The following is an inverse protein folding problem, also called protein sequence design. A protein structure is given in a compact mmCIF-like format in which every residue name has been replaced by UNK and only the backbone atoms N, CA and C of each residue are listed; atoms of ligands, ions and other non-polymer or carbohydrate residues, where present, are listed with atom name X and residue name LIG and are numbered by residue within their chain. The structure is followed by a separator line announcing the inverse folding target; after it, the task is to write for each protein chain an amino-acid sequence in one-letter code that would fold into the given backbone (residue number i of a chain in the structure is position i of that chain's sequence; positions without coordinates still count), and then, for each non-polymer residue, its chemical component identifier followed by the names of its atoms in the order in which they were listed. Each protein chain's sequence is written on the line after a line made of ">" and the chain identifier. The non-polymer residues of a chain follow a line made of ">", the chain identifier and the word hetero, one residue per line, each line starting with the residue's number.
data_IF_347291143843
#
_entry.id   IF_347291143843
#
_cell.length_a   1.000
_cell.length_b   1.000
_cell.length_c   1.000
_cell.angle_alpha   90.00
_cell.angle_beta   90.00
_cell.angle_gamma   90.00
#
_symmetry.space_group_name_H-M   'P 1'
#
loop_
_entity.id
_entity.type
_entity.pdbx_description
1 polymer ?
#
# COMPACT_ATOMS: atom_id res chain seq x y z
N UNK A 1 27.02 17.21 18.20
CA UNK A 1 26.25 16.52 16.55
C UNK A 1 26.58 17.86 16.19
N UNK A 2 27.39 17.85 14.95
CA UNK A 2 28.03 18.94 14.38
C UNK A 2 26.63 19.00 12.85
N UNK A 3 26.12 20.12 12.89
CA UNK A 3 24.93 19.87 11.71
C UNK A 3 25.43 19.43 10.13
N UNK A 4 26.92 19.54 9.84
CA UNK A 4 27.06 19.14 8.65
C UNK A 4 26.93 17.29 8.71
N UNK A 5 27.28 16.66 10.01
CA UNK A 5 26.90 15.56 9.81
C UNK A 5 25.76 15.26 10.21
N UNK A 6 24.88 15.75 10.97
CA UNK A 6 23.55 15.18 11.45
C UNK A 6 22.52 15.00 9.44
N UNK A 7 22.82 16.71 8.81
CA UNK A 7 22.49 16.63 7.44
C UNK A 7 22.91 14.95 6.51
N UNK A 8 24.64 14.89 6.98
CA UNK A 8 24.56 13.37 6.35
C UNK A 8 24.28 12.22 6.76
N UNK A 9 23.77 12.15 8.19
CA UNK A 9 23.11 11.46 8.34
C UNK A 9 21.45 10.92 7.92
N UNK A 10 21.12 12.31 7.93
CA UNK A 10 19.15 12.33 7.40
C UNK A 10 19.50 11.82 5.68
N UNK A 11 20.14 12.22 5.14
CA UNK A 11 20.20 11.93 3.99
C UNK A 11 20.83 10.67 3.44
N UNK A 12 21.46 9.88 4.32
CA UNK A 12 22.19 8.65 4.52
C UNK A 12 20.67 7.75 4.70
N UNK A 13 20.04 7.99 5.67
CA UNK A 13 18.72 7.19 6.02
C UNK A 13 17.98 7.73 4.61
N UNK A 14 17.58 8.91 4.66
CA UNK A 14 16.69 8.87 2.72
C UNK A 14 16.75 8.39 2.01
N UNK A 15 18.70 8.65 1.84
CA UNK A 15 18.96 7.56 0.70
C UNK A 15 18.75 5.77 0.31
N UNK A 16 18.88 5.55 1.76
CA UNK A 16 18.78 3.92 2.21
C UNK A 16 17.37 3.65 2.08
N UNK A 17 16.46 4.46 2.23
CA UNK A 17 14.71 4.36 2.39
C UNK A 17 13.93 4.93 2.01
N UNK A 18 14.69 6.13 0.77
CA UNK A 18 13.37 6.74 -0.15
C UNK A 18 12.79 7.99 0.83
N UNK A 19 12.18 7.51 2.05
CA UNK A 19 11.66 8.21 2.41
C UNK A 19 12.41 7.95 4.84
N UNK A 20 12.36 9.27 5.15
CA UNK A 20 12.73 9.40 6.40
C UNK A 20 11.15 9.89 7.21
N UNK A 21 10.46 9.88 8.59
CA UNK A 21 9.45 10.26 9.15
C UNK A 21 10.14 11.51 10.19
N UNK A 22 9.67 12.57 10.64
CA UNK A 22 10.49 13.17 11.51
C UNK A 22 10.48 12.75 12.58
N UNK A 23 9.37 11.83 13.37
CA UNK A 23 10.43 10.93 14.59
C UNK A 23 11.58 10.40 14.18
N UNK A 24 10.83 9.65 13.30
CA UNK A 24 12.71 8.53 12.84
C UNK A 24 13.82 9.61 12.71
N UNK A 25 13.89 10.93 12.11
CA UNK A 25 14.95 11.77 12.60
C UNK A 25 15.08 12.04 13.73
N UNK A 26 14.04 12.40 14.64
CA UNK A 26 14.25 12.73 15.85
C UNK A 26 14.46 11.60 17.07
N UNK A 27 14.29 10.34 16.60
CA UNK A 27 15.09 9.58 17.45
C UNK A 27 16.38 8.83 17.04
N UNK A 28 17.13 9.27 15.87
CA UNK A 28 18.35 8.90 15.37
C UNK A 28 19.74 10.20 15.55
N UNK A 29 18.92 11.23 16.05
CA UNK A 29 19.34 12.33 15.95
C UNK A 29 19.52 12.86 17.04
N UNK A 30 20.07 13.41 17.99
CA UNK A 30 20.31 13.95 19.20
C UNK A 30 20.43 15.59 19.17
N UNK A 31 19.33 16.10 18.84
CA UNK A 31 18.93 17.67 18.15
C UNK A 31 17.51 17.62 18.59
N UNK A 32 17.64 18.74 18.87
CA UNK A 32 16.00 19.70 18.90
C UNK A 32 15.42 19.77 17.91
N UNK A 33 13.59 19.75 18.10
CA UNK A 33 12.93 19.73 16.86
C UNK A 33 13.43 20.90 16.20
N UNK A 34 13.80 22.17 16.52
CA UNK A 34 13.85 23.34 15.74
C UNK A 34 15.20 23.16 15.16
N UNK A 35 16.16 22.61 15.88
CA UNK A 35 17.46 22.14 15.04
C UNK A 35 17.17 21.36 13.81
N UNK A 36 16.31 20.48 13.98
CA UNK A 36 15.84 19.44 12.36
C UNK A 36 15.48 20.55 11.89
N UNK A 37 14.49 20.43 12.20
CA UNK A 37 13.60 21.75 11.30
C UNK A 37 14.13 22.43 10.16
N UNK A 38 15.45 23.02 10.86
CA UNK A 38 16.69 24.14 10.39
C UNK A 38 17.54 22.99 9.23
N UNK A 39 17.86 21.85 9.58
CA UNK A 39 18.41 21.17 9.04
C UNK A 39 17.97 20.93 7.73
N UNK A 40 16.81 20.48 7.98
CA UNK A 40 16.02 19.84 6.42
C UNK A 40 15.43 20.84 5.57
N UNK A 41 15.11 22.29 6.53
CA UNK A 41 14.76 23.28 5.76
C UNK A 41 16.16 23.31 4.76
N UNK A 42 17.34 23.39 5.31
CA UNK A 42 18.83 23.51 4.76
C UNK A 42 18.95 22.66 3.13
N UNK A 43 18.53 21.59 3.74
CA UNK A 43 18.35 20.44 2.40
C UNK A 43 17.51 20.55 1.78
N UNK A 44 16.28 20.99 2.29
CA UNK A 44 15.21 20.59 0.93
C UNK A 44 15.54 22.57 0.10
N UNK A 45 16.22 23.90 0.46
CA UNK A 45 16.85 24.52 -0.06
C UNK A 45 17.81 24.22 -1.18
N UNK A 46 19.03 22.93 -0.55
CA UNK A 46 20.15 22.16 -1.55
C UNK A 46 19.59 21.67 -2.56
N UNK A 47 18.05 21.35 -2.74
CA UNK A 47 17.10 20.60 -3.17
C UNK A 47 18.16 18.79 -3.20
N UNK A 48 18.23 18.43 -2.17
CA UNK A 48 18.91 17.54 -1.92
C UNK A 48 18.09 15.99 -1.30
N UNK A 49 16.91 16.96 -0.78
CA UNK A 49 15.59 16.24 -0.51
C UNK A 49 14.22 17.08 -0.39
N UNK A 50 13.09 16.41 -0.64
CA UNK A 50 11.53 17.20 -0.94
C UNK A 50 10.78 16.71 0.98
N UNK A 51 10.67 17.92 1.16
CA UNK A 51 9.66 17.61 2.45
C UNK A 51 8.53 17.38 2.19
N UNK A 52 7.57 16.65 3.40
CA UNK A 52 6.31 16.33 2.76
C UNK A 52 5.69 16.21 3.85
N UNK A 53 4.68 15.82 4.03
CA UNK A 53 3.89 16.45 5.58
C UNK A 53 3.97 15.10 6.24
N UNK A 54 4.87 14.85 7.38
CA UNK A 54 5.63 13.72 8.35
C UNK A 54 6.61 13.35 8.22
N UNK A 55 7.26 13.67 6.98
CA UNK A 55 8.62 13.60 6.82
C UNK A 55 9.47 14.59 5.63
N UNK A 56 10.79 13.47 5.47
CA UNK A 56 11.78 14.00 3.97
C UNK A 56 11.32 12.98 3.05
N UNK A 57 11.16 13.27 2.09
CA UNK A 57 11.77 12.30 1.13
C UNK A 57 12.77 12.84 -0.29
N UNK A 58 13.58 11.97 -1.13
CA UNK A 58 14.14 12.10 -2.33
C UNK A 58 13.44 13.24 -3.35
N UNK A 59 14.24 14.17 -3.71
CA UNK A 59 13.62 14.80 -4.99
C UNK A 59 13.70 13.71 -6.45
N UNK A 60 11.99 14.29 -6.71
CA UNK A 60 12.27 14.01 -8.10
C UNK A 60 12.80 14.26 -9.08
N UNK A 61 13.97 13.98 -10.30
CA UNK A 61 14.80 14.68 -11.16
C UNK A 61 13.81 14.66 -12.22
N UNK A 62 12.88 16.40 -12.34
CA UNK A 62 12.45 16.97 -13.39
C UNK A 62 13.39 16.73 -14.82
N UNK A 63 14.53 15.92 -14.85
CA UNK A 63 15.19 16.87 -16.20
C UNK A 63 15.34 15.26 -16.47
N UNK A 64 14.83 14.72 -17.36
CA UNK A 64 14.77 13.65 -18.17
C UNK A 64 13.08 13.19 -18.40
N UNK A 65 13.07 12.71 -20.04
CA UNK A 65 12.21 12.74 -20.38
C UNK A 65 12.61 11.21 -20.35
N UNK A 66 11.76 10.71 -19.29
CA UNK A 66 11.83 9.35 -19.05
C UNK A 66 10.36 8.90 -19.40
N UNK A 67 10.24 7.68 -19.66
CA UNK A 67 9.04 6.32 -19.78
C UNK A 67 8.91 6.40 -18.36
N UNK A 68 7.46 6.84 -18.03
CA UNK A 68 6.76 6.95 -17.25
C UNK A 68 7.49 6.45 -15.77
N UNK A 69 8.20 7.71 -15.12
CA UNK A 69 8.33 7.92 -13.92
C UNK A 69 7.14 6.79 -13.24
N UNK A 70 8.25 6.78 -11.47
CA UNK A 70 8.08 5.87 -10.51
C UNK A 70 6.70 6.35 -9.25
N UNK A 71 5.92 7.53 -10.61
CA UNK A 71 4.99 8.28 -9.85
C UNK A 71 3.66 7.23 -10.49
N UNK A 72 3.13 6.82 -9.17
CA UNK A 72 2.23 5.74 -10.30
C UNK A 72 0.71 6.02 -10.47
N UNK A 73 0.37 5.56 -11.03
CA UNK A 73 -1.65 6.28 -11.62
C UNK A 73 -2.11 6.76 -10.44
N UNK A 74 -2.65 7.76 -10.72
CA UNK A 74 -3.43 8.43 -9.31
C UNK A 74 -4.76 7.92 -9.09
N UNK A 75 -5.09 7.84 -7.79
CA UNK A 75 -6.19 6.17 -8.08
C UNK A 75 -7.79 6.93 -8.88
N UNK A 76 -7.92 8.31 -9.16
CA UNK A 76 -9.25 8.79 -9.84
C UNK A 76 -8.97 8.72 -11.29
N UNK A 77 -7.60 8.07 -11.37
CA UNK A 77 -7.56 7.70 -13.13
C UNK A 77 -7.39 6.32 -13.38
N UNK A 78 -6.74 5.09 -12.38
CA UNK A 78 -6.67 4.23 -12.16
C UNK A 78 -8.21 3.11 -11.53
N UNK A 79 -9.19 4.38 -10.94
CA UNK A 79 -10.86 3.39 -10.95
C UNK A 79 -11.49 3.33 -11.74
N UNK A 80 -11.66 3.86 -13.20
CA UNK A 80 -12.24 3.74 -14.42
C UNK A 80 -11.13 2.65 -15.27
N UNK A 81 -10.01 2.70 -15.39
CA UNK A 81 -8.89 1.66 -15.81
C UNK A 81 -9.57 0.14 -16.24
N UNK A 82 -9.65 -0.45 -17.17
CA UNK A 82 -10.17 -2.19 -16.44
C UNK A 82 -11.47 -2.36 -15.73
N UNK A 83 -12.17 -1.20 -15.95
CA UNK A 83 -13.16 -1.57 -14.72
C UNK A 83 -14.04 -2.70 -14.88
N UNK A 84 -14.57 -3.71 -15.98
CA UNK A 84 -15.20 -4.61 -15.89
C UNK A 84 -14.15 -5.63 -15.12
N UNK A 85 -13.17 -5.47 -15.49
CA UNK A 85 -12.20 -6.54 -15.15
C UNK A 85 -12.12 -6.80 -13.12
N UNK A 86 -12.04 -5.44 -12.95
CA UNK A 86 -12.01 -5.05 -11.67
C UNK A 86 -13.20 -5.58 -10.45
N UNK A 87 -14.29 -5.26 -11.31
CA UNK A 87 -15.91 -5.85 -11.14
C UNK A 87 -15.36 -7.22 -10.69
N UNK A 88 -15.09 -7.91 -12.04
CA UNK A 88 -15.21 -9.70 -11.53
C UNK A 88 -14.33 -9.88 -10.83
N UNK A 89 -13.00 -9.39 -10.88
CA UNK A 89 -12.50 -9.67 -9.43
C UNK A 89 -12.71 -9.48 -7.81
N UNK A 90 -13.25 -7.98 -7.82
CA UNK A 90 -14.14 -7.65 -6.49
C UNK A 90 -15.51 -8.59 -6.21
N UNK A 91 -15.95 -8.79 -7.40
CA UNK A 91 -16.98 -9.86 -7.11
C UNK A 91 -16.24 -11.59 -6.60
N UNK A 92 -15.58 -11.88 -6.74
CA UNK A 92 -14.69 -13.11 -6.86
C UNK A 92 -13.99 -13.34 -5.54
N UNK A 93 -13.52 -12.18 -5.40
CA UNK A 93 -13.10 -11.71 -3.93
C UNK A 93 -14.18 -11.82 -2.54
N UNK A 94 -15.31 -11.12 -3.19
CA UNK A 94 -16.23 -11.02 -1.64
C UNK A 94 -16.59 -12.55 -1.43
N UNK A 95 -16.83 -13.19 -3.09
CA UNK A 95 -16.82 -14.56 -2.49
C UNK A 95 -16.10 -15.47 -1.61
N UNK A 96 -14.97 -15.15 -1.30
CA UNK A 96 -14.11 -15.86 -0.29
C UNK A 96 -14.33 -15.52 1.39
N UNK A 97 -15.31 -14.73 1.54
CA UNK A 97 -16.00 -13.76 2.67
C UNK A 97 -17.40 -14.69 3.38
N UNK A 98 -17.08 -14.42 4.69
CA UNK A 98 -18.53 -15.74 5.52
C UNK A 98 -18.96 -14.24 5.91
N UNK A 99 -20.55 -14.78 6.29
CA UNK A 99 -20.90 -13.89 7.17
C UNK A 99 -20.45 -14.00 8.55
N UNK A 100 -20.48 -12.14 9.13
CA UNK A 100 -19.70 -11.91 10.23
C UNK A 100 -18.25 -12.04 10.53
N UNK A 101 -17.60 -12.20 9.25
CA UNK A 101 -15.70 -12.75 9.55
C UNK A 101 -15.18 -11.42 9.50
N UNK A 102 -14.18 -11.25 9.81
CA UNK A 102 -13.30 -10.41 10.24
C UNK A 102 -12.69 -10.39 8.90
N UNK A 103 -12.29 -9.51 8.70
CA UNK A 103 -11.32 -9.18 7.03
C UNK A 103 -10.48 -8.01 7.20
N UNK A 104 -9.06 -8.02 6.18
CA UNK A 104 -8.38 -6.55 6.14
C UNK A 104 -8.63 -6.44 4.74
N UNK A 105 -8.89 -4.89 4.76
CA UNK A 105 -8.98 -4.34 3.14
C UNK A 105 -7.60 -3.32 2.80
N UNK A 106 -7.37 -3.62 2.17
CA UNK A 106 -5.87 -2.36 1.50
C UNK A 106 -6.67 -1.64 0.42
N UNK A 107 -6.15 -0.07 0.72
CA UNK A 107 -6.50 0.81 -0.75
C UNK A 107 -6.15 0.67 -2.15
N UNK A 108 -6.94 0.08 -2.67
CA UNK A 108 -6.78 0.04 -3.81
C UNK A 108 -8.03 0.15 -4.92
N UNK A 109 -8.12 0.88 -6.22
CA UNK A 109 -9.39 0.62 -7.01
C UNK A 109 -10.05 -0.45 -7.34
N UNK A 110 -9.01 -2.02 -7.78
CA UNK A 110 -9.47 -3.13 -7.67
C UNK A 110 -10.03 -3.47 -6.40
N UNK A 111 -9.32 -3.77 -5.25
CA UNK A 111 -10.05 -3.68 -3.63
C UNK A 111 -11.40 -3.42 -3.57
N UNK A 112 -11.73 -1.87 -3.67
CA UNK A 112 -12.70 -0.91 -3.85
C UNK A 112 -13.90 -2.19 -4.49
N UNK A 113 -13.46 -2.52 -5.27
CA UNK A 113 -14.72 -3.14 -6.52
C UNK A 113 -15.23 -4.33 -5.25
N UNK A 114 -14.68 -4.95 -4.58
CA UNK A 114 -15.54 -6.14 -4.00
C UNK A 114 -16.80 -5.07 -2.61
N UNK A 115 -16.37 -3.64 -2.27
CA UNK A 115 -17.12 -3.59 -1.38
C UNK A 115 -18.79 -3.50 -1.69
N UNK A 116 -19.33 -3.75 -2.63
CA UNK A 116 -20.63 -3.49 -2.84
C UNK A 116 -20.91 -5.32 -2.67
N UNK A 117 -19.90 -6.14 -2.67
CA UNK A 117 -20.68 -7.49 -2.66
C UNK A 117 -20.20 -7.81 -1.06
N UNK A 118 -19.95 -6.91 0.15
CA UNK A 118 -20.03 -7.85 0.93
C UNK A 118 -21.18 -6.94 2.29
N UNK A 119 -22.39 -6.40 1.03
CA UNK A 119 -23.75 -6.22 1.69
C UNK A 119 -24.38 -7.66 2.30
N UNK A 120 -24.82 -7.48 3.63
CA UNK A 120 -25.54 -8.55 3.67
C UNK A 120 -24.72 -10.09 4.53
N UNK A 121 -23.56 -9.70 4.26
CA UNK A 121 -22.39 -10.40 5.24
C UNK A 121 -22.18 -9.99 6.33
N UNK A 122 -22.46 -8.45 6.96
CA UNK A 122 -22.37 -8.03 8.19
C UNK A 122 -20.76 -8.12 8.73
N UNK A 123 -19.42 -8.23 7.90
CA UNK A 123 -18.55 -8.57 7.80
C UNK A 123 -17.60 -7.28 9.08
N UNK A 124 -16.71 -7.43 9.38
CA UNK A 124 -15.47 -6.78 10.19
C UNK A 124 -14.85 -6.11 9.60
N UNK A 125 -14.65 -5.17 8.99
CA UNK A 125 -13.58 -4.34 7.93
C UNK A 125 -12.45 -3.92 8.61
N UNK A 126 -11.70 -4.04 8.65
CA UNK A 126 -10.10 -3.70 8.99
C UNK A 126 -9.68 -2.92 7.65
N UNK A 127 -9.42 -1.31 7.79
CA UNK A 127 -8.83 -0.82 6.54
C UNK A 127 -8.57 0.67 7.08
N UNK A 128 -7.16 0.80 5.96
CA UNK A 128 -6.33 2.27 6.04
C UNK A 128 -7.10 3.39 5.45
N UNK A 129 -7.67 2.53 4.22
CA UNK A 129 -8.59 3.39 3.22
C UNK A 129 -9.71 4.08 3.58
N UNK A 130 -9.46 5.70 3.03
CA UNK A 130 -11.51 5.97 2.76
C UNK A 130 -11.75 6.09 2.02
N UNK A 131 -11.46 5.67 1.03
CA UNK A 131 -12.03 4.79 -0.59
C UNK A 131 -12.88 4.03 0.00
N UNK A 132 -12.28 2.88 0.87
CA UNK A 132 -13.15 1.52 1.19
C UNK A 132 -13.73 1.85 2.66
N UNK A 133 -13.40 3.33 3.42
CA UNK A 133 -14.61 2.97 4.43
C UNK A 133 -15.91 4.00 3.62
N UNK A 134 -15.48 5.16 2.81
CA UNK A 134 -16.79 5.75 1.97
C UNK A 134 -17.36 4.61 1.41
N UNK A 135 -17.26 3.54 0.92
CA UNK A 135 -17.73 2.61 0.16
C UNK A 135 -18.54 1.74 0.85
N UNK A 136 -17.90 1.49 2.07
CA UNK A 136 -18.69 0.65 3.07
C UNK A 136 -19.90 1.32 4.59
N UNK A 137 -19.72 2.35 4.49
CA UNK A 137 -20.57 3.67 5.51
C UNK A 137 -21.90 3.45 5.12
N UNK A 138 -22.29 3.38 3.67
CA UNK A 138 -23.86 2.97 3.84
C UNK A 138 -24.83 1.48 4.23
N UNK A 139 -23.67 0.72 4.23
CA UNK A 139 -24.09 -0.80 4.24
C UNK A 139 -24.25 -0.81 5.85
N UNK A 140 -25.80 -0.91 6.25
CA UNK A 140 -26.01 -1.96 7.54
C UNK A 140 -25.58 -2.94 7.79
N UNK A 141 -24.89 -3.61 9.12
CA UNK A 141 -24.57 -4.31 9.59
C UNK A 141 -23.14 -4.80 8.91
N UNK A 142 -22.38 -3.94 8.43
CA UNK A 142 -21.01 -3.92 7.92
C UNK A 142 -19.84 -3.31 9.31
N UNK A 143 -19.39 -3.46 10.09
CA UNK A 143 -18.50 -2.92 10.74
C UNK A 143 -17.17 -2.57 10.57
N UNK A 144 -16.66 -1.28 10.27
CA UNK A 144 -15.52 -0.58 9.66
C UNK A 144 -15.04 -0.17 10.98
N UNK A 145 -13.09 -0.45 10.91
CA UNK A 145 -12.54 -0.77 11.76
C UNK A 145 -11.39 0.10 11.35
N UNK A 146 -10.65 1.20 11.96
CA UNK A 146 -9.80 2.53 11.50
C UNK A 146 -8.87 1.90 11.91
N UNK A 147 -7.15 2.30 11.84
CA UNK A 147 -6.29 2.47 12.41
C UNK A 147 -6.49 3.94 13.11
N UNK A 148 -5.73 4.12 13.95
CA UNK A 148 -5.40 5.87 14.50
C UNK A 148 -3.88 6.34 14.05
N UNK A 149 -4.29 7.74 13.78
CA UNK A 149 -2.84 8.39 12.92
C UNK A 149 -3.44 9.17 12.09
N UNK A 150 -2.41 9.71 11.23
CA UNK A 150 -2.88 10.66 10.62
C UNK A 150 -2.95 10.65 8.95
N UNK A 151 -4.42 11.61 8.48
CA UNK A 151 -4.93 11.26 6.85
C UNK A 151 -4.02 11.78 6.04
N UNK A 152 -2.97 10.79 5.08
CA UNK A 152 -2.26 10.73 4.31
C UNK A 152 -3.29 11.10 2.70
N UNK A 153 -3.01 12.65 2.28
CA UNK A 153 -3.85 12.99 1.43
C UNK A 153 -3.73 12.42 0.16
N UNK A 154 -2.72 12.13 -0.55
CA UNK A 154 -2.09 12.30 -1.63
C UNK A 154 -2.78 10.05 -1.44
N UNK A 155 -2.94 9.53 -0.91
CA UNK A 155 -3.21 8.23 -1.41
C UNK A 155 -4.58 7.68 -0.84
N UNK A 156 -5.24 8.79 0.24
CA UNK A 156 -5.94 8.60 0.71
C UNK A 156 -6.65 7.75 1.78
N UNK A 157 -5.45 7.65 2.39
CA UNK A 157 -5.32 6.87 3.37
C UNK A 157 -4.47 7.24 5.02
N UNK A 158 -5.41 6.51 5.94
CA UNK A 158 -4.83 6.36 7.24
C UNK A 158 -3.37 5.97 7.67
N UNK A 159 -2.51 6.54 8.25
CA UNK A 159 -1.04 6.47 8.42
C UNK A 159 -1.08 6.40 9.78
N UNK A 160 -1.20 4.78 10.21
CA UNK A 160 -0.59 4.74 11.72
C UNK A 160 0.71 5.03 12.30
N UNK A 161 0.89 5.36 13.05
CA UNK A 161 2.09 5.96 13.84
C UNK A 161 3.03 4.58 14.14
N UNK A 162 4.47 4.88 13.56
CA UNK A 162 5.21 3.86 13.79
C UNK A 162 5.28 3.05 15.45
N UNK A 163 5.13 1.82 15.29
CA UNK A 163 4.76 0.93 16.31
C UNK A 163 3.60 0.10 16.77
N UNK A 164 3.54 -0.72 17.56
CA UNK A 164 2.45 -2.16 17.87
C UNK A 164 1.08 -1.50 18.31
N UNK A 165 1.36 -0.25 19.08
CA UNK A 165 0.00 -0.20 19.82
C UNK A 165 -0.55 0.61 18.67
N UNK A 166 -0.74 1.08 17.85
CA UNK A 166 -1.53 2.48 16.64
C UNK A 166 -2.49 1.46 15.80
N UNK A 167 -2.23 0.03 16.00
CA UNK A 167 -3.16 -1.05 15.04
C UNK A 167 -4.65 -1.42 15.78
N UNK A 168 -5.36 -1.13 15.44
CA UNK A 168 -6.55 -1.86 16.55
C UNK A 168 -6.04 -3.60 17.01
N UNK A 169 -6.19 -3.73 18.32
CA UNK A 169 -6.40 -5.39 18.05
C UNK A 169 -7.31 -6.21 17.71
N UNK A 170 -6.85 -6.30 16.64
CA UNK A 170 -8.34 -7.41 15.59
C UNK A 170 -7.22 -8.64 14.90
N UNK A 171 -8.02 -9.33 15.27
CA UNK A 171 -7.49 -10.75 13.97
C UNK A 171 -8.37 -10.66 13.31
N UNK A 172 -7.94 -10.80 11.75
CA UNK A 172 -8.56 -10.97 10.60
C UNK A 172 -7.66 -12.12 9.97
N UNK A 173 -8.44 -13.30 9.88
CA UNK A 173 -7.64 -13.88 9.05
C UNK A 173 -6.95 -13.81 7.34
N UNK A 174 -7.68 -13.15 6.78
CA UNK A 174 -7.64 -12.69 5.47
C UNK A 174 -7.33 -10.88 5.20
N UNK A 175 -6.37 -11.02 4.03
CA UNK A 175 -6.28 -9.53 3.75
C UNK A 175 -5.62 -9.61 2.29
N UNK A 176 -6.92 -8.80 1.75
CA UNK A 176 -7.33 -8.42 0.29
C UNK A 176 -6.46 -6.70 0.34
N UNK A 177 -5.63 -7.17 -0.75
CA UNK A 177 -4.60 -5.86 -1.02
C UNK A 177 -4.16 -6.10 -3.05
N UNK A 178 -4.39 -4.93 -3.53
CA UNK A 178 -4.09 -4.40 -4.42
C UNK A 178 -2.19 -4.47 -4.85
N UNK A 179 -2.34 -4.26 -6.08
CA UNK A 179 -0.21 -3.78 -6.48
C UNK A 179 -0.53 -3.10 -7.77
N UNK A 180 0.07 -2.48 -7.70
CA UNK A 180 0.97 -1.97 -8.50
C UNK A 180 1.94 -3.13 -9.99
N UNK A 181 2.20 -3.64 -9.55
CA UNK A 181 2.74 -4.49 -10.78
C UNK A 181 3.34 -5.98 -9.70
N UNK A 182 3.04 -7.09 -10.84
CA UNK A 182 3.45 -8.55 -9.44
C UNK A 182 4.62 -8.92 -10.70
N UNK A 183 5.85 -9.56 -9.95
CA UNK A 183 6.42 -9.92 -11.30
C UNK A 183 7.64 -11.12 -9.95
N UNK A 184 8.30 -11.49 -10.62
CA UNK A 184 8.99 -12.78 -9.83
C UNK A 184 9.93 -12.11 -9.32
N UNK A 185 10.14 -10.43 -8.65
CA UNK A 185 10.41 -9.73 -7.29
C UNK A 185 9.82 -9.98 -6.04
N UNK A 186 8.23 -10.65 -6.69
CA UNK A 186 7.12 -10.13 -5.53
C UNK A 186 5.90 -9.05 -5.85
N UNK A 187 5.20 -8.71 -4.94
CA UNK A 187 4.30 -7.91 -5.26
C UNK A 187 4.92 -6.20 -4.82
N UNK A 188 4.70 -5.21 -6.11
CA UNK A 188 4.89 -4.74 -5.73
C UNK A 188 4.50 -3.11 -5.60
N UNK A 189 4.62 -2.04 -5.13
CA UNK A 189 4.11 -0.53 -5.15
C UNK A 189 4.84 0.38 -5.72
N UNK A 190 4.23 1.67 -6.33
CA UNK A 190 5.35 2.71 -6.44
C UNK A 190 5.29 3.69 -5.72
N UNK A 191 4.50 3.94 -4.33
CA UNK A 191 4.83 4.54 -2.99
C UNK A 191 5.09 3.63 -2.15
N UNK A 192 6.81 4.16 -1.49
CA UNK A 192 6.76 3.38 -0.51
C UNK A 192 6.02 3.49 0.92
N UNK A 193 5.68 4.45 0.98
CA UNK A 193 4.39 4.68 1.95
C UNK A 193 3.38 3.88 1.77
N UNK A 194 2.88 3.26 0.87
CA UNK A 194 1.64 2.00 0.51
C UNK A 194 2.45 0.93 0.71
N UNK A 195 3.71 0.91 0.86
CA UNK A 195 4.38 -0.31 1.03
C UNK A 195 4.65 -0.70 2.51
N UNK A 196 5.22 0.28 3.14
CA UNK A 196 5.50 0.33 4.36
C UNK A 196 3.95 -0.09 5.65
N UNK A 197 2.52 0.58 4.90
CA UNK A 197 1.49 0.13 5.05
C UNK A 197 1.00 -0.90 5.11
N UNK A 198 0.85 -1.57 3.78
CA UNK A 198 0.43 -3.09 3.35
C UNK A 198 1.14 -3.86 4.43
N UNK A 199 2.39 -3.62 4.42
CA UNK A 199 3.18 -4.48 5.37
C UNK A 199 3.15 -4.64 7.04
N UNK A 200 2.07 -3.76 7.88
CA UNK A 200 1.56 -4.16 8.73
C UNK A 200 0.54 -4.91 8.93
N UNK A 201 -0.45 -5.04 7.44
CA UNK A 201 -1.40 -5.69 7.18
C UNK A 201 -0.80 -6.92 7.40
N UNK A 202 -0.02 -7.49 6.13
CA UNK A 202 0.80 -8.74 6.05
C UNK A 202 0.82 -9.31 7.40
N UNK A 203 1.75 -9.02 7.98
CA UNK A 203 2.23 -9.05 9.27
C UNK A 203 1.36 -9.63 10.18
N UNK A 204 0.00 -9.18 9.96
CA UNK A 204 -1.13 -9.77 10.88
C UNK A 204 -1.69 -10.52 10.02
N UNK A 205 -1.44 -10.87 8.91
CA UNK A 205 -2.47 -11.76 8.18
C UNK A 205 -2.24 -12.97 7.96
N UNK A 206 -3.18 -14.71 8.20
CA UNK A 206 -3.32 -15.56 7.97
C UNK A 206 -2.81 -16.13 5.99
N UNK A 207 -4.11 -15.73 5.52
CA UNK A 207 -3.84 -15.36 3.82
C UNK A 207 -3.90 -13.85 3.24
N UNK A 208 -2.83 -13.93 2.65
CA UNK A 208 -3.03 -12.51 1.51
C UNK A 208 -3.61 -12.88 -0.14
N UNK A 209 -4.82 -12.47 -0.33
CA UNK A 209 -5.44 -12.70 -1.17
C UNK A 209 -4.74 -11.43 -2.28
N UNK A 210 -4.26 -11.10 -3.08
CA UNK A 210 -4.03 -10.54 -4.09
C UNK A 210 -5.32 -9.86 -5.23
N UNK A 211 -5.47 -9.12 -5.08
CA UNK A 211 -6.49 -8.56 -6.37
C UNK A 211 -6.28 -7.79 -7.55
N UNK A 212 -5.67 -8.12 -8.41
CA UNK A 212 -5.19 -7.71 -9.37
C UNK A 212 -5.70 -8.09 -10.95
N UNK A 213 -5.98 -7.14 -11.39
CA UNK A 213 -5.85 -7.61 -13.48
C UNK A 213 -5.06 -7.98 -14.10
N UNK A 214 -5.09 -8.35 -15.20
CA UNK A 214 -4.03 -9.02 -15.75
C UNK A 214 -2.71 -8.17 -16.61
N UNK A 215 -3.22 -6.80 -16.57
CA UNK A 215 -2.03 -5.85 -17.08
C UNK A 215 -1.09 -5.40 -15.77
N UNK A 216 -1.24 -6.24 -14.75
CA UNK A 216 -0.54 -5.81 -13.78
C UNK A 216 0.96 -7.13 -13.36
N UNK A 217 0.73 -7.90 -14.03
CA UNK A 217 1.63 -9.20 -14.62
C UNK A 217 2.89 -8.55 -15.58
N UNK A 218 2.41 -7.57 -16.40
CA UNK A 218 4.08 -6.94 -17.33
C UNK A 218 4.58 -5.83 -17.17
N UNK A 219 4.45 -5.26 -16.11
CA UNK A 219 5.44 -4.53 -15.52
C UNK A 219 6.19 -4.60 -14.12
N UNK A 220 7.33 -4.44 -14.87
CA UNK A 220 8.74 -4.48 -13.63
C UNK A 220 9.43 -3.47 -12.57
N UNK A 221 8.92 -2.96 -12.53
CA UNK A 221 9.09 -1.22 -11.64
C UNK A 221 8.57 -1.29 -10.25
N UNK A 222 9.05 -1.22 -9.00
CA UNK A 222 8.24 -0.31 -7.93
C UNK A 222 9.21 -0.86 -7.05
N UNK A 223 8.62 -0.26 -5.73
CA UNK A 223 9.04 -0.90 -4.31
C UNK A 223 8.75 -1.85 -4.28
N UNK A 224 9.08 -3.24 -3.46
CA UNK A 224 9.15 -4.12 -3.38
C UNK A 224 8.52 -4.54 -2.25
N UNK A 225 7.01 -5.30 -2.14
CA UNK A 225 6.08 -5.02 -0.85
C UNK A 225 6.26 -6.67 -0.10
N UNK A 226 6.27 -7.83 -0.82
CA UNK A 226 6.33 -8.79 -0.37
C UNK A 226 6.60 -9.86 -1.45
N UNK A 227 7.10 -10.93 -0.84
CA UNK A 227 7.54 -12.17 -2.03
C UNK A 227 6.35 -12.84 -2.26
N UNK A 228 6.57 -13.54 -3.66
CA UNK A 228 5.34 -14.41 -4.16
C UNK A 228 5.27 -15.28 -3.23
N UNK A 229 6.07 -15.78 -1.95
CA UNK A 229 5.97 -16.86 -0.75
C UNK A 229 4.92 -16.85 -0.16
N UNK A 230 4.57 -15.26 -0.01
CA UNK A 230 4.22 -14.75 1.50
C UNK A 230 2.40 -14.61 0.37
N UNK A 231 2.42 -14.84 -0.27
CA UNK A 231 0.84 -14.60 -1.50
C UNK A 231 0.27 -16.04 -1.06
N UNK A 232 -1.00 -16.05 -0.17
CA UNK A 232 -1.66 -17.54 -0.59
C UNK A 232 -2.88 -17.85 -1.72
N UNK A 233 -3.11 -16.61 -2.08
CA UNK A 233 -4.63 -16.57 -3.62
C UNK A 233 -3.97 -15.24 -4.37
N UNK A 234 -4.26 -15.20 -5.30
CA UNK A 234 -4.25 -14.25 -6.65
C UNK A 234 -5.62 -14.30 -7.37
N UNK A 235 -6.32 -13.37 -7.23
CA UNK A 235 -7.43 -13.55 -7.97
C UNK A 235 -7.46 -12.14 -9.06
N UNK A 236 -8.01 -12.58 -10.06
CA UNK A 236 -7.44 -12.19 -11.71
C UNK A 236 -7.98 -12.23 -12.86
N UNK A 237 -8.53 -11.94 -13.65
CA UNK A 237 -9.03 -12.27 -15.11
C UNK A 237 -8.03 -12.78 -16.24
N UNK A 238 -9.13 -13.09 -16.81
CA UNK A 238 -9.20 -14.30 -17.97
C UNK A 238 -7.68 -13.79 -18.89
N UNK A 239 -7.37 -12.55 -18.65
CA UNK A 239 -6.53 -11.77 -20.07
C UNK A 239 -4.72 -12.37 -19.08
N UNK A 240 -4.69 -13.28 -18.10
CA UNK A 240 -3.50 -13.22 -17.23
C UNK A 240 -2.42 -14.23 -18.58
N UNK A 241 -1.19 -14.17 -18.94
CA UNK A 241 -0.58 -14.39 -19.97
C UNK A 241 -0.46 -16.30 -19.65
N UNK A 242 -0.90 -17.48 -20.16
CA UNK A 242 -0.39 -18.53 -19.50
C UNK A 242 0.75 -19.18 -18.88
N UNK A 243 1.98 -18.91 -19.36
CA UNK A 243 3.45 -18.91 -18.88
C UNK A 243 2.82 -18.35 -17.31
N UNK A 244 2.85 -16.92 -16.81
CA UNK A 244 2.43 -16.18 -15.94
C UNK A 244 1.27 -17.41 -14.82
N UNK A 245 0.63 -17.25 -15.48
CA UNK A 245 -0.71 -18.58 -14.93
C UNK A 245 -0.61 -19.98 -14.34
N UNK A 246 0.51 -20.39 -15.15
CA UNK A 246 1.44 -21.76 -14.57
C UNK A 246 2.47 -21.55 -13.61
N UNK A 247 3.52 -20.83 -13.89
CA UNK A 247 4.37 -20.13 -12.93
C UNK A 247 3.57 -19.72 -11.26
N UNK A 248 2.35 -19.02 -11.06
CA UNK A 248 1.81 -18.50 -9.77
C UNK A 248 1.17 -20.40 -9.44
N UNK A 249 0.54 -21.34 -10.44
CA UNK A 249 0.10 -22.51 -9.83
C UNK A 249 1.44 -23.31 -8.94
N UNK A 250 2.43 -23.09 -9.63
CA UNK A 250 3.43 -24.04 -9.46
C UNK A 250 4.69 -23.60 -8.09
N UNK A 251 4.22 -22.27 -7.80
CA UNK A 251 4.62 -22.04 -6.78
C UNK A 251 3.85 -22.22 -5.22
N UNK A 252 2.81 -23.00 -5.92
CA UNK A 252 1.86 -23.42 -4.70
C UNK A 252 0.49 -22.16 -4.27
N UNK A 253 0.68 -21.27 -4.82
CA UNK A 253 -0.58 -20.14 -5.25
C UNK A 253 -1.38 -20.53 -5.47
N UNK A 254 -3.09 -20.25 -5.03
CA UNK A 254 -4.16 -20.34 -4.97
C UNK A 254 -4.24 -19.57 -6.55
N UNK A 255 -4.30 -19.90 -7.64
CA UNK A 255 -5.08 -18.57 -8.96
C UNK A 255 -6.48 -19.17 -8.96
N UNK A 256 -7.31 -17.52 -8.83
CA UNK A 256 -8.30 -17.60 -9.11
C UNK A 256 -9.10 -16.93 -10.28
N UNK A 257 -9.77 -17.62 -11.28
CA UNK A 257 -9.95 -16.20 -12.63
C UNK A 257 -11.37 -15.98 -12.72
N UNK A 258 -11.60 -14.39 -12.73
CA UNK A 258 -12.64 -14.13 -12.65
C UNK A 258 -13.38 -13.92 -13.84
#
# INVERSE_FOLDING_TARGET
>A
MHSSERERLILEAVTATGFISYRAIEAQLDASPATIRRDLTRLEEAGLILRVHGGAKLPEDERADRPQGLSGTPFAQSITQNLPAKQAIGRAAAALCQPGEGIMIDGGTTTLQMCPHLAGLDCQVLTNSLHIVDALLPQPGTRVLLPSGTVFREQNIVLAPAGEDSMPRFHAPKLFMGAAAVGRQGVMQQDVILVAAERRFIDRAEEVILLVDSTKFTSSSGAIVCGLDEVSTIVTDAGIPSAVAEQVRSSGIRLLIA
#
